data_IF_025194330233
#
_entry.id   IF_025194330233
#
_cell.length_a   1.000
_cell.length_b   1.000
_cell.length_c   1.000
_cell.angle_alpha   90.00
_cell.angle_beta   90.00
_cell.angle_gamma   90.00
#
_symmetry.space_group_name_H-M   'P 1'
#
loop_
_entity.id
_entity.type
_entity.pdbx_description
1 polymer ?
#
# COMPACT_ATOMS: atom_id res chain seq x y z
N UNK A 1 26.59 5.15 19.18
CA UNK A 1 25.29 3.37 19.34
C UNK A 1 24.21 3.56 19.61
N UNK A 2 23.55 5.09 19.72
CA UNK A 2 22.38 5.04 20.35
C UNK A 2 21.04 5.36 19.14
N UNK A 3 21.60 6.07 18.05
CA UNK A 3 20.26 6.72 16.97
C UNK A 3 19.66 5.42 16.65
N UNK A 4 20.33 4.41 15.90
CA UNK A 4 19.80 2.85 15.47
C UNK A 4 18.78 2.69 16.41
N UNK A 5 18.99 2.35 17.53
CA UNK A 5 17.87 1.79 18.49
C UNK A 5 16.51 2.58 18.67
N UNK A 6 16.87 3.95 18.40
CA UNK A 6 15.22 4.55 18.38
C UNK A 6 14.30 4.58 17.37
N UNK A 7 15.38 4.20 15.97
CA UNK A 7 14.93 3.47 14.78
C UNK A 7 13.52 2.57 14.60
N UNK A 8 14.25 1.84 15.62
CA UNK A 8 13.43 0.34 15.43
C UNK A 8 11.68 0.48 16.82
N UNK A 9 11.36 1.66 16.02
CA UNK A 9 9.81 1.33 16.76
C UNK A 9 8.93 0.83 15.31
N UNK A 10 7.46 0.20 16.33
CA UNK A 10 6.87 -0.39 15.08
C UNK A 10 5.92 0.37 14.02
N UNK A 11 5.99 1.76 14.06
CA UNK A 11 5.73 2.51 12.64
C UNK A 11 6.91 2.32 11.73
N UNK A 12 8.52 2.57 12.44
CA UNK A 12 9.26 2.42 11.42
C UNK A 12 9.22 1.69 10.61
N UNK A 13 8.99 0.18 11.09
CA UNK A 13 8.81 -1.16 10.50
C UNK A 13 7.48 -1.39 9.27
N UNK A 14 6.43 -1.04 9.63
CA UNK A 14 5.24 -0.73 9.06
C UNK A 14 6.11 0.62 7.44
N UNK A 15 6.69 1.58 7.87
CA UNK A 15 6.98 2.46 6.65
C UNK A 15 7.73 1.78 6.08
N UNK A 16 8.80 1.29 6.32
CA UNK A 16 10.01 0.25 5.89
C UNK A 16 9.32 -1.51 5.11
N UNK A 17 8.11 -1.80 4.88
CA UNK A 17 7.41 -2.83 4.64
C UNK A 17 6.35 -2.22 3.51
N UNK A 18 5.91 -0.84 3.84
CA UNK A 18 5.40 -0.30 2.30
C UNK A 18 6.24 0.30 1.44
N UNK A 19 7.40 1.06 1.82
CA UNK A 19 8.37 1.09 0.88
C UNK A 19 8.67 0.19 0.44
N UNK A 20 9.31 -1.21 0.35
CA UNK A 20 9.61 -2.01 -0.11
C UNK A 20 8.23 -2.73 -0.94
N UNK A 21 6.73 -2.67 -0.76
CA UNK A 21 5.81 -2.75 -1.76
C UNK A 21 5.73 -2.08 -2.44
N UNK A 22 6.21 -0.66 -2.33
CA UNK A 22 6.17 0.54 -3.76
C UNK A 22 7.20 0.13 -4.58
N UNK A 23 8.43 -0.71 -3.94
CA UNK A 23 9.79 -1.10 -5.00
C UNK A 23 9.06 -2.56 -5.64
N UNK A 24 8.60 -3.50 -4.84
CA UNK A 24 8.36 -4.48 -5.55
C UNK A 24 7.02 -4.17 -6.65
N UNK A 25 6.51 -3.72 -6.85
CA UNK A 25 5.25 -2.89 -7.54
C UNK A 25 5.62 -2.29 -8.73
N UNK A 26 6.99 -1.14 -8.62
CA UNK A 26 8.07 -0.72 -9.82
C UNK A 26 8.27 -2.07 -10.60
N UNK A 27 9.13 -2.48 -9.94
CA UNK A 27 9.73 -4.17 -10.18
C UNK A 27 9.25 -4.97 -11.40
N UNK A 28 7.76 -5.12 -10.54
CA UNK A 28 6.75 -6.01 -11.48
C UNK A 28 6.29 -5.68 -12.47
N UNK A 29 6.30 -4.05 -12.67
CA UNK A 29 5.66 -3.89 -13.40
C UNK A 29 6.46 -3.50 -15.04
N UNK A 30 8.00 -3.46 -14.46
CA UNK A 30 8.74 -3.32 -15.35
C UNK A 30 9.24 -4.75 -15.73
N UNK A 31 9.39 -5.65 -15.18
CA UNK A 31 9.28 -7.28 -15.46
C UNK A 31 8.18 -7.54 -16.63
N UNK A 32 7.02 -6.66 -16.10
CA UNK A 32 5.44 -7.67 -17.08
C UNK A 32 6.36 -6.67 -18.26
N UNK A 33 6.33 -5.64 -18.53
CA UNK A 33 6.80 -4.86 -19.58
C UNK A 33 7.81 -4.84 -20.84
N UNK A 34 8.77 -5.40 -20.16
CA UNK A 34 10.29 -5.94 -20.61
C UNK A 34 10.09 -7.09 -21.52
N UNK A 35 9.21 -8.16 -20.58
CA UNK A 35 8.64 -9.53 -21.23
C UNK A 35 7.36 -9.16 -22.08
N UNK A 36 6.28 -8.06 -22.02
CA UNK A 36 5.45 -7.65 -23.40
C UNK A 36 6.13 -7.34 -24.04
N UNK A 37 7.16 -6.68 -24.46
CA UNK A 37 7.75 -5.86 -25.51
C UNK A 37 8.98 -6.95 -26.28
N UNK A 38 9.42 -7.90 -25.62
CA UNK A 38 10.92 -8.87 -25.93
C UNK A 38 9.18 -9.61 -26.71
N UNK A 39 8.19 -10.05 -26.15
CA UNK A 39 7.15 -11.45 -27.00
C UNK A 39 6.54 -10.22 -28.42
N UNK A 40 5.75 -9.41 -28.34
CA UNK A 40 5.91 -8.68 -29.55
C UNK A 40 6.88 -8.72 -30.32
N UNK A 41 7.96 -7.57 -30.22
CA UNK A 41 9.24 -7.45 -30.45
C UNK A 41 9.54 -9.00 -31.47
N UNK A 42 9.35 -10.04 -30.81
CA UNK A 42 9.83 -11.30 -31.45
C UNK A 42 9.04 -12.12 -32.07
N UNK A 43 7.59 -11.91 -32.36
CA UNK A 43 6.81 -12.13 -33.00
C UNK A 43 6.99 -12.23 -34.97
N UNK A 44 7.59 -10.79 -34.78
CA UNK A 44 7.62 -10.27 -35.89
C UNK A 44 9.48 -11.35 -36.74
N UNK A 45 9.84 -11.92 -35.72
CA UNK A 45 11.06 -12.23 -36.60
C UNK A 45 11.44 -13.70 -36.61
N UNK A 46 10.76 -13.96 -36.13
CA UNK A 46 10.99 -15.98 -36.02
C UNK A 46 9.64 -16.94 -36.40
N UNK A 47 9.53 -17.55 -37.92
CA UNK A 47 8.64 -18.28 -38.32
C UNK A 47 9.61 -19.66 -38.36
N UNK A 48 9.27 -20.94 -37.96
CA UNK A 48 9.53 -21.96 -37.93
C UNK A 48 10.51 -23.11 -36.80
N UNK A 49 9.79 -23.79 -36.16
CA UNK A 49 10.74 -24.68 -35.13
C UNK A 49 10.88 -25.00 -34.34
N UNK A 50 11.20 -23.66 -33.58
CA UNK A 50 12.14 -23.29 -31.80
C UNK A 50 10.64 -22.59 -30.99
N UNK A 51 9.25 -22.90 -31.79
CA UNK A 51 8.14 -22.27 -31.07
C UNK A 51 7.66 -22.80 -30.37
N UNK A 52 7.55 -24.11 -30.31
CA UNK A 52 6.86 -24.87 -29.20
C UNK A 52 7.02 -24.64 -27.84
N UNK A 53 8.43 -25.14 -27.53
CA UNK A 53 9.09 -25.21 -26.31
C UNK A 53 9.29 -24.40 -25.80
N UNK A 54 9.38 -22.73 -26.49
CA UNK A 54 10.07 -21.40 -26.11
C UNK A 54 8.98 -20.62 -25.81
N UNK A 55 7.84 -21.16 -26.08
CA UNK A 55 5.73 -20.72 -26.32
C UNK A 55 5.54 -21.04 -25.01
N UNK A 56 5.95 -22.14 -24.24
CA UNK A 56 5.77 -22.69 -23.16
C UNK A 56 5.69 -22.55 -21.80
N UNK A 57 7.55 -22.07 -22.14
CA UNK A 57 8.28 -21.39 -21.04
C UNK A 57 8.16 -19.55 -21.24
N UNK A 58 7.89 -19.51 -22.27
CA UNK A 58 7.20 -17.89 -22.36
C UNK A 58 5.97 -17.28 -21.78
N UNK A 59 5.45 -18.65 -21.96
CA UNK A 59 3.80 -18.37 -21.77
C UNK A 59 3.45 -18.90 -20.16
N UNK A 60 4.29 -19.42 -19.62
CA UNK A 60 4.47 -19.69 -18.15
C UNK A 60 5.24 -18.41 -17.75
N UNK A 61 6.35 -17.77 -18.33
CA UNK A 61 7.02 -16.52 -17.79
C UNK A 61 6.16 -15.48 -17.65
N UNK A 62 5.20 -14.93 -18.59
CA UNK A 62 3.99 -14.00 -19.04
C UNK A 62 3.15 -14.34 -17.84
N UNK A 63 2.59 -15.12 -17.72
CA UNK A 63 1.76 -15.62 -16.20
C UNK A 63 1.92 -15.41 -14.81
N UNK A 64 3.18 -16.04 -14.67
CA UNK A 64 3.89 -15.63 -13.54
C UNK A 64 4.07 -14.09 -13.33
N UNK A 65 5.06 -13.45 -14.33
CA UNK A 65 5.04 -12.05 -14.12
C UNK A 65 3.69 -10.94 -13.96
N UNK A 66 2.32 -12.08 -14.17
CA UNK A 66 0.87 -11.48 -14.22
C UNK A 66 0.60 -11.61 -12.78
N UNK A 67 0.55 -12.80 -12.28
CA UNK A 67 0.48 -12.95 -11.07
C UNK A 67 1.11 -12.25 -10.10
N UNK A 68 2.28 -12.41 -10.53
CA UNK A 68 3.37 -11.34 -9.20
C UNK A 68 3.36 -9.98 -9.44
N UNK A 69 2.44 -9.10 -10.83
CA UNK A 69 2.30 -8.17 -10.72
C UNK A 69 1.10 -7.89 -9.77
N UNK A 70 0.02 -8.53 -9.91
CA UNK A 70 -1.45 -8.14 -9.34
C UNK A 70 -1.31 -8.55 -7.81
N UNK A 71 -0.18 -9.68 -7.06
CA UNK A 71 0.09 -9.67 -5.80
C UNK A 71 0.74 -8.62 -5.05
N UNK A 72 2.16 -7.90 -5.97
CA UNK A 72 2.11 -6.45 -5.62
C UNK A 72 1.60 -5.83 -5.54
N UNK A 73 0.65 -5.37 -6.34
CA UNK A 73 -0.64 -4.36 -6.41
C UNK A 73 -1.42 -4.64 -5.24
N UNK A 74 -1.63 -5.89 -4.80
CA UNK A 74 -2.49 -6.01 -3.62
C UNK A 74 -1.74 -5.62 -2.48
N UNK A 75 -0.80 -6.18 -2.47
CA UNK A 75 0.28 -6.05 -0.91
C UNK A 75 0.42 -4.38 -0.92
N UNK A 76 0.71 -3.89 -1.78
CA UNK A 76 0.94 -2.46 -1.78
C UNK A 76 -0.40 -1.68 -1.21
N UNK A 77 -1.33 -2.29 -1.37
CA UNK A 77 -2.99 -1.73 -0.88
C UNK A 77 -3.27 -2.31 0.31
N UNK A 78 -2.69 -3.20 0.59
CA UNK A 78 -3.02 -3.56 1.72
C UNK A 78 -1.86 -3.25 3.30
N UNK A 79 -0.69 -2.79 2.86
CA UNK A 79 0.46 -2.42 3.10
C UNK A 79 -0.42 -0.71 3.69
N UNK A 80 -0.27 -0.12 2.71
CA UNK A 80 -1.37 1.09 3.02
C UNK A 80 -2.16 1.12 3.41
N UNK A 81 -3.50 0.21 3.58
CA UNK A 81 -4.56 -0.14 4.83
C UNK A 81 -3.96 -0.24 5.87
N UNK A 82 -2.72 -0.73 6.15
CA UNK A 82 -2.46 -0.78 7.27
C UNK A 82 -2.10 -0.23 8.32
N UNK A 83 -1.11 0.65 7.20
CA UNK A 83 -0.35 1.54 7.97
C UNK A 83 -1.57 2.90 8.79
N UNK A 84 -2.93 3.20 7.84
CA UNK A 84 -4.17 3.73 7.86
C UNK A 84 -4.64 3.51 9.45
N UNK A 85 -4.83 2.18 9.61
CA UNK A 85 -5.67 1.60 10.61
C UNK A 85 -4.12 1.59 12.18
N UNK A 86 -3.20 1.33 11.39
CA UNK A 86 -1.96 1.86 12.73
C UNK A 86 -1.88 3.11 13.29
N UNK A 87 -2.23 4.34 12.29
CA UNK A 87 -2.20 5.40 12.48
C UNK A 87 -3.56 5.95 13.37
N UNK A 88 -4.68 4.96 13.23
CA UNK A 88 -6.01 5.45 13.80
C UNK A 88 -5.63 4.32 15.03
N UNK A 89 -5.61 3.55 15.15
CA UNK A 89 -5.21 3.12 16.58
C UNK A 89 -4.62 3.66 17.72
N UNK A 90 -3.22 4.49 17.17
CA UNK A 90 -2.53 5.28 17.58
C UNK A 90 -3.04 6.71 17.94
N UNK A 91 -3.94 7.02 17.49
CA UNK A 91 -4.76 8.23 17.49
C UNK A 91 -6.03 8.09 18.76
N UNK A 92 -6.73 6.76 18.50
CA UNK A 92 -7.90 6.67 20.19
C UNK A 92 -6.74 6.43 21.21
N UNK A 93 -6.24 5.61 21.00
CA UNK A 93 -5.59 4.61 22.15
C UNK A 93 -4.33 4.59 22.51
N UNK A 94 -3.70 5.86 23.21
CA UNK A 94 -2.63 6.70 23.35
C UNK A 94 -2.00 5.64 24.43
N UNK A 95 -2.67 5.07 24.92
CA UNK A 95 -2.19 3.73 26.29
C UNK A 95 -2.25 2.47 26.04
N UNK A 96 -2.08 1.55 24.53
CA UNK A 96 -1.83 0.58 24.89
C UNK A 96 -0.93 -0.11 23.30
N UNK A 97 0.31 0.77 22.88
CA UNK A 97 1.11 0.39 22.57
C UNK A 97 1.67 -1.17 22.85
N UNK A 98 1.48 -1.96 23.67
CA UNK A 98 2.34 -3.45 23.56
C UNK A 98 3.48 -4.06 22.65
N UNK A 99 4.32 -4.55 23.00
CA UNK A 99 5.50 -4.80 22.29
C UNK A 99 5.12 -6.02 21.01
N UNK A 100 3.94 -7.22 21.54
CA UNK A 100 3.60 -7.99 20.80
C UNK A 100 2.59 -7.85 19.47
N UNK A 101 2.28 -6.67 19.24
CA UNK A 101 0.84 -6.60 18.79
C UNK A 101 1.46 -6.63 16.64
N UNK A 102 2.52 -6.11 16.53
CA UNK A 102 3.36 -6.40 15.43
C UNK A 102 3.15 -7.67 14.15
N UNK A 103 2.95 -8.86 14.65
CA UNK A 103 3.00 -9.83 13.88
C UNK A 103 1.41 -9.64 13.12
N UNK A 104 0.26 -9.69 13.62
CA UNK A 104 -1.32 -9.32 12.86
C UNK A 104 -1.18 -8.26 12.00
N UNK A 105 -0.55 -7.18 11.57
CA UNK A 105 0.01 -6.44 10.75
C UNK A 105 0.68 -7.19 9.65
N UNK A 106 1.51 -7.50 10.10
CA UNK A 106 2.90 -8.37 8.75
C UNK A 106 1.73 -9.27 8.48
N UNK A 107 1.19 -10.38 8.77
CA UNK A 107 -0.08 -11.31 7.99
C UNK A 107 -0.93 -10.38 7.63
N UNK A 108 -1.63 -9.30 8.05
CA UNK A 108 -2.44 -8.18 6.58
C UNK A 108 -1.97 -8.00 5.94
N UNK A 109 -0.68 -7.42 6.08
CA UNK A 109 0.40 -6.81 4.14
C UNK A 109 0.31 -7.75 4.08
N UNK A 110 1.12 -8.99 3.78
CA UNK A 110 1.57 -9.54 3.19
C UNK A 110 0.53 -11.06 3.00
N UNK A 111 0.16 -11.56 3.93
CA UNK A 111 -0.70 -13.07 4.07
C UNK A 111 -2.46 -12.38 3.18
N UNK A 112 -2.92 -11.32 3.64
CA UNK A 112 -3.91 -11.01 3.22
C UNK A 112 -4.17 -10.90 1.74
N UNK A 113 -2.82 -10.52 0.60
CA UNK A 113 -3.01 -10.74 -0.15
C UNK A 113 -2.97 -11.81 -1.31
N UNK A 114 -1.70 -12.70 -0.46
CA UNK A 114 -1.66 -14.18 -0.88
C UNK A 114 -3.38 -15.00 -0.59
N UNK A 115 -3.97 -14.57 -0.03
CA UNK A 115 -5.15 -15.52 0.24
C UNK A 115 -6.00 -15.12 -1.15
N UNK A 116 -6.06 -14.24 -0.96
CA UNK A 116 -7.11 -13.09 -2.97
C UNK A 116 -6.58 -14.23 -4.22
N UNK A 117 -4.64 -13.77 -4.22
CA UNK A 117 -4.50 -13.88 -5.50
C UNK A 117 -4.61 -15.35 -5.98
N UNK A 118 -3.80 -16.07 -4.57
CA UNK A 118 -4.16 -17.66 -5.37
C UNK A 118 -5.51 -18.08 -5.50
N UNK A 119 -6.47 -18.24 -4.76
CA UNK A 119 -7.96 -18.75 -5.44
C UNK A 119 -8.06 -18.39 -6.85
N UNK A 120 -7.69 -16.97 -7.04
CA UNK A 120 -7.83 -16.16 -8.43
C UNK A 120 -6.97 -16.67 -9.78
N UNK A 121 -5.71 -16.91 -9.12
CA UNK A 121 -4.78 -17.53 -10.11
C UNK A 121 -5.19 -19.15 -10.28
N UNK A 122 -5.58 -19.92 -9.18
CA UNK A 122 -6.30 -21.17 -9.60
C UNK A 122 -7.32 -20.92 -10.96
N UNK A 123 -8.46 -20.34 -10.27
CA UNK A 123 -9.56 -19.97 -11.47
C UNK A 123 -8.50 -19.94 -12.77
N UNK A 124 -7.47 -18.74 -12.91
CA UNK A 124 -7.29 -18.42 -14.24
C UNK A 124 -6.85 -19.63 -14.79
N UNK A 125 -5.87 -20.09 -14.36
CA UNK A 125 -5.25 -21.78 -14.36
C UNK A 125 -6.37 -22.54 -15.23
N UNK A 126 -7.40 -22.70 -14.40
CA UNK A 126 -8.49 -24.07 -14.57
C UNK A 126 -9.04 -23.07 -15.61
N UNK A 127 -9.56 -22.27 -15.91
CA UNK A 127 -10.55 -21.81 -17.40
C UNK A 127 -9.84 -21.31 -18.00
N UNK A 128 -9.16 -20.69 -18.29
CA UNK A 128 -7.83 -19.96 -19.53
C UNK A 128 -6.61 -20.53 -19.62
N UNK A 129 -6.31 -21.42 -20.07
CA UNK A 129 -5.15 -22.16 -19.97
C UNK A 129 -4.76 -21.29 -21.26
N UNK A 130 -5.24 -20.97 -22.62
CA UNK A 130 -4.59 -20.79 -23.92
C UNK A 130 -3.91 -19.71 -24.13
N UNK A 131 -4.05 -18.75 -23.16
CA UNK A 131 -3.06 -17.08 -23.52
C UNK A 131 -2.19 -16.95 -22.35
N UNK A 132 -1.44 -15.70 -22.59
CA UNK A 132 -0.97 -15.30 -21.37
C UNK A 132 -2.33 -14.22 -20.53
N UNK A 133 -2.53 -14.44 -19.76
CA UNK A 133 -3.36 -13.45 -18.78
C UNK A 133 -3.30 -12.50 -18.80
N UNK A 134 -3.08 -11.75 -19.64
CA UNK A 134 -3.18 -10.18 -20.43
C UNK A 134 -4.97 -10.18 -20.78
N UNK A 135 -5.58 -10.19 -21.51
CA UNK A 135 -6.84 -10.39 -21.72
C UNK A 135 -7.77 -10.71 -20.73
N UNK A 136 -8.47 -9.91 -20.17
CA UNK A 136 -9.57 -10.64 -19.16
C UNK A 136 -11.03 -10.38 -20.23
N UNK A 137 -11.01 -11.78 -20.49
CA UNK A 137 -12.11 -12.42 -21.67
C UNK A 137 -13.70 -12.15 -20.50
N UNK A 138 -13.41 -12.41 -19.63
CA UNK A 138 -14.62 -12.63 -18.85
C UNK A 138 -14.39 -11.47 -17.29
N UNK A 139 -15.01 -9.92 -17.65
CA UNK A 139 -14.95 -9.05 -16.19
C UNK A 139 -15.37 -9.43 -15.04
N UNK A 140 -16.15 -11.06 -15.03
CA UNK A 140 -16.53 -11.17 -13.84
C UNK A 140 -15.11 -11.81 -12.27
N UNK A 141 -14.11 -12.24 -13.26
CA UNK A 141 -12.57 -12.99 -12.44
C UNK A 141 -11.86 -11.33 -12.09
N UNK A 142 -12.52 -10.35 -12.78
CA UNK A 142 -11.41 -9.23 -12.59
C UNK A 142 -12.05 -8.49 -11.57
N UNK A 143 -13.50 -8.08 -11.50
CA UNK A 143 -14.01 -7.48 -10.28
C UNK A 143 -14.02 -8.63 -8.54
N UNK A 144 -13.34 -10.42 -8.74
CA UNK A 144 -12.90 -10.45 -7.61
C UNK A 144 -11.84 -9.68 -6.87
N UNK A 145 -10.77 -9.31 -7.59
CA UNK A 145 -9.46 -8.45 -7.28
C UNK A 145 -9.57 -7.16 -6.92
N UNK A 146 -10.92 -6.50 -7.35
CA UNK A 146 -10.76 -5.39 -7.66
C UNK A 146 -11.49 -4.95 -6.65
N UNK A 147 -12.82 -5.55 -6.10
CA UNK A 147 -13.67 -5.28 -5.04
C UNK A 147 -12.54 -5.47 -3.57
N UNK A 148 -11.80 -6.22 -3.43
CA UNK A 148 -11.44 -6.09 -2.34
C UNK A 148 -10.38 -4.46 -1.95
N UNK A 149 -9.68 -4.31 -3.13
CA UNK A 149 -9.21 -3.24 -3.36
C UNK A 149 -10.26 -1.71 -2.97
N UNK A 150 -11.10 -1.88 -3.67
CA UNK A 150 -11.79 -0.57 -4.10
C UNK A 150 -12.12 -0.75 -2.45
N UNK A 151 -12.78 -1.36 -1.46
CA UNK A 151 -13.13 -1.69 -0.33
C UNK A 151 -12.06 -1.17 0.82
N UNK A 152 -10.62 -1.64 0.73
CA UNK A 152 -9.72 -1.34 1.55
C UNK A 152 -9.57 0.13 1.33
N UNK A 153 -9.57 0.70 -0.14
CA UNK A 153 -9.48 2.02 -0.53
C UNK A 153 -10.42 2.83 0.32
N UNK A 154 -11.44 2.54 0.25
CA UNK A 154 -12.94 3.73 0.76
C UNK A 154 -12.43 3.63 2.86
N UNK A 155 -12.07 2.51 3.34
CA UNK A 155 -12.25 2.81 4.68
C UNK A 155 -10.88 3.85 4.88
N UNK A 156 -10.16 3.04 4.04
CA UNK A 156 -8.51 4.11 4.28
C UNK A 156 -8.87 5.65 4.20
N UNK A 157 -9.89 6.06 3.16
CA UNK A 157 -10.05 7.40 2.74
C UNK A 157 -11.20 7.44 3.49
N UNK A 158 -11.68 7.07 4.68
CA UNK A 158 -12.84 7.22 5.39
C UNK A 158 -12.24 7.84 6.97
N UNK A 159 -11.01 6.92 6.89
CA UNK A 159 -9.55 6.48 8.28
C UNK A 159 -9.13 7.90 8.01
N UNK A 160 -8.75 8.68 6.73
CA UNK A 160 -8.29 9.74 6.50
C UNK A 160 -8.52 11.56 6.67
N UNK A 161 -9.78 11.23 6.47
CA UNK A 161 -11.13 12.25 6.83
C UNK A 161 -11.23 12.56 8.42
N UNK A 162 -11.19 11.72 9.20
CA UNK A 162 -11.07 11.72 10.17
C UNK A 162 -10.03 11.84 11.06
N UNK A 163 -8.38 11.85 10.66
CA UNK A 163 -7.49 12.07 10.90
C UNK A 163 -6.93 13.30 10.17
N UNK A 164 -7.82 14.18 9.63
CA UNK A 164 -7.57 15.37 8.80
C UNK A 164 -8.37 16.10 10.10
N UNK A 165 -9.62 15.82 10.31
CA UNK A 165 -10.81 16.55 11.51
C UNK A 165 -10.49 16.54 12.73
N UNK A 166 -9.14 15.41 13.28
CA UNK A 166 -8.98 15.68 14.38
C UNK A 166 -7.83 17.04 13.90
N UNK A 167 -6.75 16.67 13.09
CA UNK A 167 -5.66 17.81 12.85
C UNK A 167 -6.11 19.03 12.69
N UNK A 168 -6.52 19.56 12.05
CA UNK A 168 -7.54 20.67 12.00
C UNK A 168 -8.31 20.84 13.10
N UNK A 169 -8.82 20.42 14.08
CA UNK A 169 -9.58 20.93 15.20
C UNK A 169 -8.39 21.28 16.50
N UNK A 170 -7.04 20.33 16.23
CA UNK A 170 -5.97 20.52 17.23
C UNK A 170 -5.61 21.81 16.86
N UNK A 171 -5.20 22.11 15.23
CA UNK A 171 -4.66 23.49 14.62
C UNK A 171 -5.51 24.68 14.86
N UNK A 172 -6.40 24.47 14.92
CA UNK A 172 -7.71 25.38 15.30
C UNK A 172 -7.65 25.95 16.64
N UNK A 173 -7.16 24.59 17.76
CA UNK A 173 -7.36 24.68 19.26
C UNK A 173 -5.88 25.46 19.58
N UNK A 174 -4.70 25.55 18.97
CA UNK A 174 -3.46 25.81 18.84
C UNK A 174 -3.17 27.47 18.61
N UNK A 175 -4.04 27.78 17.62
CA UNK A 175 -4.17 28.82 17.23
C UNK A 175 -4.80 29.99 18.30
N UNK A 176 -5.77 29.19 18.82
CA UNK A 176 -6.75 29.88 19.48
C UNK A 176 -6.45 29.92 21.08
N UNK A 177 -5.24 29.45 21.17
CA UNK A 177 -4.77 28.80 22.30
C UNK A 177 -3.24 30.14 22.09
N UNK A 178 -3.03 30.48 21.09
CA UNK A 178 -1.68 31.59 20.59
C UNK A 178 -2.30 32.60 20.52
N UNK A 179 -3.45 33.21 20.12
CA UNK A 179 -4.21 34.14 20.16
C UNK A 179 -4.36 35.22 21.59
N UNK A 180 -4.88 34.05 22.87
CA UNK A 180 -4.89 34.93 24.16
C UNK A 180 -3.48 35.16 24.76
N UNK A 181 -2.61 34.55 24.60
CA UNK A 181 -1.27 34.35 24.62
C UNK A 181 -0.55 35.71 24.68
N UNK A 182 -0.56 35.85 23.57
CA UNK A 182 0.19 37.49 22.86
C UNK A 182 -0.81 38.72 24.14
N UNK A 183 -2.12 38.35 23.47
CA UNK A 183 -3.06 39.71 24.36
C UNK A 183 -2.65 40.03 25.88
N UNK A 184 -2.50 38.35 26.47
CA UNK A 184 -2.13 38.50 28.08
C UNK A 184 -1.01 38.81 28.27
N UNK A 185 0.51 38.44 27.28
CA UNK A 185 1.60 38.96 27.34
C UNK A 185 2.00 40.32 27.22
N UNK A 186 1.09 40.66 25.86
CA UNK A 186 1.40 42.68 25.81
C UNK A 186 0.16 43.14 27.06
N UNK A 187 -0.97 42.61 27.30
CA UNK A 187 -1.86 43.36 28.76
C UNK A 187 -0.44 43.23 30.00
N UNK A 188 0.34 42.16 29.99
CA UNK A 188 0.72 42.20 31.41
C UNK A 188 1.98 43.25 31.09
N UNK A 189 2.69 43.20 30.23
CA UNK A 189 3.87 43.93 29.60
C UNK A 189 3.47 45.94 29.71
N UNK A 190 1.94 45.98 29.58
CA UNK A 190 1.28 47.41 29.45
C UNK A 190 1.00 48.07 31.20
N UNK A 191 0.38 47.00 31.95
CA UNK A 191 0.47 47.40 33.08
C UNK A 191 1.73 46.85 33.97
N UNK A 192 2.63 46.90 33.29
CA UNK A 192 4.09 46.77 34.33
C UNK A 192 4.64 48.62 34.06
N UNK A 193 4.39 48.51 32.96
CA UNK A 193 4.87 49.95 32.43
C UNK A 193 4.04 51.07 32.79
N UNK A 194 2.61 50.77 32.83
CA UNK A 194 2.16 51.80 33.69
C UNK A 194 2.24 52.31 34.88
N UNK A 195 2.75 50.97 36.05
CA UNK A 195 2.78 51.11 37.44
C UNK A 195 4.39 51.11 37.86
N UNK A 196 5.89 51.77 37.27
CA UNK A 196 6.79 52.29 37.09
C UNK A 196 6.77 53.77 36.67
#
# INVERSE_FOLDING_TARGET
MSLYRKLHCTRNYIHANLFLSFILRAVAVIVKDTMLDRHWGREIIQQVDVSEMLSHKAAFGCRAAQVMMQYCVLANHFWFFGEAIYLYSVLISSVLVDKNKYLPYLFLGWGTPLLFVIPWSVMKLLKENKECWGANENMNFWWIIRFPILFASLINFLIFIRILGVIFSKLRASHQRRYPDYKVRQVTFIIFCYHL
#
